data_IF_098602053491
#
_entry.id   IF_098602053491
#
_cell.length_a   1.000
_cell.length_b   1.000
_cell.length_c   1.000
_cell.angle_alpha   90.00
_cell.angle_beta   90.00
_cell.angle_gamma   90.00
#
_symmetry.space_group_name_H-M   'P 1'
#
loop_
_entity.id
_entity.type
_entity.pdbx_description
1 polymer ?
#
# COMPACT_ATOMS: atom_id res chain seq x y z
N UNK A 1 5.29 -23.39 -11.14
CA UNK A 1 6.24 -21.95 -10.69
C UNK A 1 7.18 -21.69 -9.21
N UNK A 2 6.39 -22.13 -8.38
CA UNK A 2 7.53 -21.82 -6.90
C UNK A 2 8.38 -23.23 -7.14
N UNK A 3 7.82 -24.49 -7.22
CA UNK A 3 8.86 -25.67 -7.35
C UNK A 3 9.93 -25.36 -8.08
N UNK A 4 9.94 -24.47 -9.83
CA UNK A 4 10.63 -24.52 -10.47
C UNK A 4 11.89 -23.45 -9.49
N UNK A 5 10.86 -22.43 -8.95
CA UNK A 5 12.03 -21.31 -8.48
C UNK A 5 12.98 -21.86 -7.53
N UNK A 6 12.77 -22.83 -6.53
CA UNK A 6 13.37 -23.26 -5.08
C UNK A 6 14.39 -24.51 -6.43
N UNK A 7 13.76 -25.19 -7.02
CA UNK A 7 14.77 -26.41 -8.08
C UNK A 7 15.96 -25.28 -8.75
N UNK A 8 15.79 -23.89 -9.39
CA UNK A 8 16.80 -23.26 -9.97
C UNK A 8 17.54 -22.46 -8.37
N UNK A 9 17.27 -21.94 -7.77
CA UNK A 9 18.23 -21.30 -6.33
C UNK A 9 18.88 -22.23 -5.51
N UNK A 10 18.69 -23.84 -6.15
CA UNK A 10 19.33 -24.88 -4.75
C UNK A 10 20.25 -25.43 -5.32
N UNK A 11 20.50 -25.32 -6.54
CA UNK A 11 21.21 -26.22 -8.26
C UNK A 11 20.92 -27.53 -8.57
N UNK A 12 19.66 -27.31 -8.83
CA UNK A 12 18.97 -28.48 -9.67
C UNK A 12 19.04 -30.16 -8.99
N UNK A 13 19.89 -30.61 -9.43
CA UNK A 13 20.58 -32.12 -9.32
C UNK A 13 20.22 -32.63 -7.77
N UNK A 14 20.77 -31.96 -6.61
CA UNK A 14 21.00 -32.48 -5.62
C UNK A 14 19.31 -32.68 -4.70
N UNK A 15 18.01 -32.11 -5.20
CA UNK A 15 17.15 -31.81 -4.89
C UNK A 15 16.22 -32.61 -5.67
N UNK A 16 16.44 -33.55 -6.33
CA UNK A 16 15.39 -34.21 -7.15
C UNK A 16 14.40 -34.87 -6.12
N UNK A 17 14.73 -35.04 -5.10
CA UNK A 17 13.89 -35.65 -3.83
C UNK A 17 13.29 -34.97 -3.24
N UNK A 18 13.11 -33.44 -3.33
CA UNK A 18 12.33 -32.48 -2.11
C UNK A 18 11.15 -32.27 -2.48
N UNK A 19 10.35 -32.54 -1.59
CA UNK A 19 8.63 -32.56 -1.96
C UNK A 19 8.40 -31.49 -1.69
N UNK A 20 7.77 -30.26 -2.28
CA UNK A 20 7.58 -28.84 -2.21
C UNK A 20 5.97 -28.78 -2.10
N UNK A 21 5.43 -28.33 -0.85
CA UNK A 21 4.02 -28.22 -0.51
C UNK A 21 3.99 -26.66 -0.54
N UNK A 22 2.59 -26.19 -0.98
CA UNK A 22 2.42 -25.32 -1.32
C UNK A 22 0.90 -24.67 -0.68
N UNK A 23 0.94 -24.20 -0.29
CA UNK A 23 -0.48 -23.29 0.05
C UNK A 23 -0.54 -21.70 0.21
N UNK A 24 -1.72 -21.44 -0.06
CA UNK A 24 -2.58 -19.83 -0.88
C UNK A 24 -2.61 -19.25 0.92
N UNK A 25 -1.64 -19.19 1.56
CA UNK A 25 -2.44 -18.07 2.73
C UNK A 25 -3.42 -16.97 2.57
N UNK A 26 -2.93 -16.01 1.80
CA UNK A 26 -3.20 -14.53 1.49
C UNK A 26 -2.90 -14.30 -0.29
N UNK A 27 -3.93 -13.90 -0.29
CA UNK A 27 -4.08 -13.72 -1.72
C UNK A 27 -4.38 -11.62 -1.66
N UNK A 28 -3.33 -11.37 -1.61
CA UNK A 28 -3.38 -9.65 -1.97
C UNK A 28 -3.38 -9.55 -3.25
N UNK A 29 -4.42 -9.02 -4.14
CA UNK A 29 -4.17 -7.71 -5.53
C UNK A 29 -2.97 -6.94 -5.32
N UNK A 30 -2.14 -6.40 -6.52
CA UNK A 30 -1.56 -5.55 -7.08
C UNK A 30 -2.96 -4.35 -7.10
N UNK A 31 -2.15 -2.77 -6.64
CA UNK A 31 -3.13 -2.05 -6.31
C UNK A 31 -2.01 -0.82 -7.09
N UNK A 32 -2.51 -0.09 -8.24
CA UNK A 32 -1.82 1.04 -9.19
C UNK A 32 -3.40 2.17 -8.40
N UNK A 33 -3.03 3.35 -8.05
CA UNK A 33 -3.65 4.23 -8.09
C UNK A 33 -3.95 4.94 -10.05
N UNK A 34 -4.80 4.87 -10.11
CA UNK A 34 -5.02 5.69 -11.35
C UNK A 34 -4.91 7.13 -11.12
N UNK A 35 -4.13 7.67 -11.70
CA UNK A 35 -3.60 8.89 -12.41
C UNK A 35 -4.85 9.55 -12.55
N UNK A 36 -5.24 10.92 -11.88
CA UNK A 36 -6.55 11.42 -12.23
C UNK A 36 -7.74 10.93 -11.64
N UNK A 37 -7.64 10.14 -10.83
CA UNK A 37 -8.57 9.40 -9.69
C UNK A 37 -9.49 10.56 -9.27
N UNK A 38 -10.58 10.45 -9.24
CA UNK A 38 -11.36 12.12 -8.04
C UNK A 38 -10.61 11.83 -6.64
N UNK A 39 -10.35 10.75 -6.29
CA UNK A 39 -9.47 10.29 -4.79
C UNK A 39 -8.36 10.98 -4.62
N UNK A 40 -7.69 11.20 -5.67
CA UNK A 40 -6.13 11.60 -6.13
C UNK A 40 -6.76 13.49 -5.65
N UNK A 41 -7.52 13.93 -6.47
CA UNK A 41 -7.88 15.54 -6.43
C UNK A 41 -8.93 15.73 -4.86
N UNK A 42 -9.24 15.18 -4.77
CA UNK A 42 -9.56 15.39 -3.44
C UNK A 42 -8.05 15.21 -1.81
N UNK A 43 -7.53 14.74 -1.78
CA UNK A 43 -6.35 14.51 -1.17
C UNK A 43 -5.34 15.05 -1.48
N UNK A 44 -4.91 15.65 -2.86
CA UNK A 44 -4.48 16.80 -3.16
C UNK A 44 -5.06 18.08 -2.55
N UNK A 45 -6.28 18.63 -2.48
CA UNK A 45 -6.46 19.56 -1.89
C UNK A 45 -6.25 19.57 -0.12
N UNK A 46 -6.48 18.39 0.54
CA UNK A 46 -6.35 18.58 1.90
C UNK A 46 -4.60 18.62 2.43
N UNK A 47 -3.62 18.81 1.08
CA UNK A 47 -2.27 18.73 0.99
C UNK A 47 -1.54 17.92 0.88
N UNK A 48 -2.18 16.50 0.45
CA UNK A 48 -1.65 15.08 -0.10
C UNK A 48 -0.28 15.40 -1.45
N UNK A 49 1.00 15.11 -0.77
CA UNK A 49 2.24 15.48 -1.90
C UNK A 49 2.14 14.42 -3.02
N UNK A 50 2.14 14.99 -4.07
CA UNK A 50 2.58 14.37 -5.53
C UNK A 50 3.77 14.44 -5.67
N UNK A 51 4.59 13.50 -6.55
CA UNK A 51 3.95 12.70 -7.19
C UNK A 51 3.39 11.48 -6.88
N UNK A 52 2.63 10.75 -7.00
CA UNK A 52 2.58 9.30 -6.65
C UNK A 52 3.29 8.38 -7.48
N UNK A 53 3.66 7.43 -5.68
CA UNK A 53 5.19 6.76 -6.40
C UNK A 53 4.43 5.17 -5.99
N UNK A 54 5.51 3.90 -6.63
CA UNK A 54 4.90 2.74 -6.59
C UNK A 54 5.77 2.27 -5.02
N UNK A 55 5.18 1.52 -4.09
CA UNK A 55 5.41 1.12 -3.22
C UNK A 55 5.76 -0.55 -3.00
N UNK A 56 6.70 -0.95 -2.34
CA UNK A 56 6.68 -2.53 -2.46
C UNK A 56 6.42 -2.84 -1.21
N UNK A 57 5.13 -2.73 -0.90
CA UNK A 57 4.14 -3.37 0.06
C UNK A 57 3.48 -3.91 0.10
N UNK A 58 2.14 -4.53 0.86
CA UNK A 58 0.96 -5.34 0.65
C UNK A 58 0.24 -4.06 1.18
N UNK A 59 -0.91 -3.94 0.25
CA UNK A 59 -2.30 -3.20 1.12
C UNK A 59 -3.82 -3.72 0.68
N UNK A 60 -4.72 -3.29 1.18
CA UNK A 60 -5.82 -4.26 1.16
C UNK A 60 -6.45 -3.06 -0.31
N UNK A 61 -5.96 -1.82 -0.48
CA UNK A 61 -6.59 -1.12 -1.53
C UNK A 61 -6.78 -1.81 -2.55
N UNK A 62 -6.15 -2.93 -3.23
CA UNK A 62 -6.36 -3.43 -4.07
C UNK A 62 -7.40 -4.22 -3.81
N UNK A 63 -8.11 -4.43 -2.84
CA UNK A 63 -9.03 -5.11 -2.82
C UNK A 63 -10.84 -4.44 -2.60
N UNK A 64 -10.52 -3.27 -2.75
CA UNK A 64 -11.55 -2.08 -2.73
C UNK A 64 -11.35 -1.79 -4.06
N UNK A 65 -10.41 -1.63 -4.76
CA UNK A 65 -10.38 -1.43 -6.24
C UNK A 65 -10.83 -2.52 -7.01
N UNK A 66 -10.80 -3.69 -6.76
CA UNK A 66 -11.15 -5.09 -7.38
C UNK A 66 -12.74 -4.79 -6.89
N UNK A 67 -13.69 -3.98 -5.96
CA UNK A 67 -14.29 -4.05 -5.96
C UNK A 67 -15.75 -2.77 -6.51
N UNK A 68 -14.78 -1.79 -6.97
CA UNK A 68 -14.69 -0.79 -7.80
C UNK A 68 -15.21 0.75 -7.12
N UNK A 69 -14.30 0.36 -5.97
CA UNK A 69 -14.02 1.31 -4.55
C UNK A 69 -13.07 2.43 -5.00
N UNK A 70 -12.76 3.71 -5.78
CA UNK A 70 -11.41 4.27 -5.81
C UNK A 70 -11.01 4.00 -4.65
N UNK A 71 -9.57 3.97 -4.73
CA UNK A 71 -8.61 3.94 -3.55
C UNK A 71 -7.35 4.68 -3.93
N UNK A 72 -6.71 5.25 -2.85
CA UNK A 72 -5.14 6.05 -2.56
C UNK A 72 -4.85 5.46 -1.16
N UNK A 73 -3.24 4.70 -1.10
CA UNK A 73 -2.64 4.84 -0.09
C UNK A 73 -2.34 6.12 -0.06
N UNK A 74 -2.29 6.36 1.55
CA UNK A 74 -1.67 7.81 1.54
C UNK A 74 -1.45 7.96 3.22
N UNK A 75 -0.19 8.33 3.84
CA UNK A 75 0.64 8.38 4.81
C UNK A 75 1.48 9.03 5.19
N UNK A 76 1.79 9.87 6.66
CA UNK A 76 2.82 10.37 6.59
C UNK A 76 4.07 9.85 7.08
N UNK A 77 5.08 10.61 7.03
CA UNK A 77 6.46 9.61 6.86
C UNK A 77 7.07 9.89 5.74
N UNK A 78 7.83 8.76 6.03
CA UNK A 78 8.92 8.13 4.68
C UNK A 78 8.80 6.93 4.25
N UNK A 79 8.56 5.68 3.22
CA UNK A 79 8.58 4.71 3.23
C UNK A 79 10.60 4.37 3.05
N UNK A 80 10.90 5.05 3.11
CA UNK A 80 12.74 4.59 3.35
C UNK A 80 12.75 4.47 5.07
N UNK A 81 11.86 4.73 5.71
CA UNK A 81 12.41 4.54 7.23
C UNK A 81 11.01 3.24 7.57
N UNK A 82 10.38 2.80 6.59
CA UNK A 82 9.22 2.04 6.98
C UNK A 82 10.51 0.51 7.00
N UNK A 83 9.95 -0.57 7.91
CA UNK A 83 10.69 -1.82 7.54
C UNK A 83 11.68 -2.07 8.31
N UNK A 84 12.76 -1.37 8.83
CA UNK A 84 13.91 -1.08 9.38
C UNK A 84 13.72 -1.33 10.45
N UNK A 85 14.75 -1.81 11.29
CA UNK A 85 15.32 -1.65 12.62
C UNK A 85 15.55 -0.78 13.13
N UNK A 86 15.44 -0.20 14.19
CA UNK A 86 14.91 1.11 14.91
C UNK A 86 13.88 2.28 14.03
N UNK A 87 12.95 1.61 13.13
CA UNK A 87 11.26 2.19 12.55
C UNK A 87 11.30 3.67 12.96
N UNK A 88 11.42 4.91 12.52
CA UNK A 88 10.92 6.05 13.40
C UNK A 88 10.63 7.02 12.22
N UNK A 89 9.32 7.44 13.04
CA UNK A 89 8.83 8.76 12.29
C UNK A 89 8.69 10.27 12.76
N UNK A 90 9.02 11.16 12.08
CA UNK A 90 9.18 12.84 12.82
C UNK A 90 7.78 13.15 13.19
N UNK A 91 8.01 13.64 14.72
CA UNK A 91 6.54 14.19 15.21
C UNK A 91 6.13 15.20 14.74
N UNK A 92 6.74 16.07 13.74
CA UNK A 92 6.15 16.97 12.59
C UNK A 92 5.30 16.25 11.46
N UNK A 93 5.63 15.16 10.98
CA UNK A 93 4.97 14.18 10.42
C UNK A 93 3.71 13.84 11.10
N UNK A 94 3.59 13.07 12.36
CA UNK A 94 2.40 13.27 12.71
C UNK A 94 1.32 13.99 13.25
N UNK A 95 2.36 15.80 13.35
CA UNK A 95 0.97 16.50 13.27
C UNK A 95 1.02 17.20 12.32
N UNK A 96 1.68 16.55 11.11
CA UNK A 96 0.75 17.02 9.47
C UNK A 96 -0.53 16.57 9.17
N UNK A 97 -0.23 14.64 9.89
CA UNK A 97 -1.32 14.00 9.84
C UNK A 97 -2.34 13.96 10.71
N UNK A 98 -2.14 14.59 11.21
CA UNK A 98 -3.59 14.93 12.29
C UNK A 98 -4.12 16.15 11.70
N UNK A 99 -3.17 17.38 10.96
CA UNK A 99 -4.45 18.72 10.53
C UNK A 99 -5.16 18.02 9.06
N UNK A 100 -4.04 17.19 8.70
CA UNK A 100 -4.91 16.19 7.08
C UNK A 100 -5.67 15.32 7.81
N UNK A 101 -6.37 14.87 8.59
CA UNK A 101 -6.99 13.68 8.57
C UNK A 101 -8.18 15.07 9.67
N UNK A 102 -7.85 15.73 10.12
CA UNK A 102 -8.74 17.21 10.47
C UNK A 102 -9.62 17.29 9.09
N UNK A 103 -8.99 17.94 7.88
CA UNK A 103 -9.42 17.95 6.93
C UNK A 103 -10.70 17.13 6.15
N UNK A 104 -9.80 15.45 6.56
CA UNK A 104 -11.08 14.71 5.78
C UNK A 104 -11.80 14.35 6.76
N UNK A 105 -12.08 14.68 7.75
CA UNK A 105 -13.71 14.46 8.54
C UNK A 105 -14.64 15.67 8.30
N UNK A 106 -13.87 17.16 8.62
CA UNK A 106 -14.53 18.03 8.08
C UNK A 106 -15.05 17.93 6.44
N UNK A 107 -14.76 17.61 5.31
CA UNK A 107 -15.39 17.41 4.32
C UNK A 107 -16.50 15.67 4.06
N UNK A 108 -15.96 14.83 4.75
CA UNK A 108 -17.16 13.76 5.63
C UNK A 108 -18.46 14.31 6.01
N UNK A 109 -17.97 15.20 7.03
CA UNK A 109 -19.35 15.71 7.43
C UNK A 109 -20.40 16.70 6.69
N UNK A 110 -19.82 17.08 5.21
CA UNK A 110 -19.99 17.79 4.29
C UNK A 110 -20.97 17.37 3.55
N UNK A 111 -20.46 16.04 3.02
CA UNK A 111 -20.92 14.80 1.93
C UNK A 111 -22.18 14.57 2.69
N UNK A 112 -22.42 14.18 3.87
CA UNK A 112 -23.68 13.17 4.70
C UNK A 112 -24.53 14.35 5.26
N UNK A 113 -24.48 15.97 5.36
CA UNK A 113 -25.45 16.80 4.98
C UNK A 113 -26.27 17.39 3.40
N UNK A 114 -25.75 17.07 2.39
CA UNK A 114 -26.27 17.42 1.30
C UNK A 114 -26.56 16.25 0.44
#
# INVERSE_FOLDING_TARGET
MIKQMVADYLGGETFATLEVASELELDVPHFVTRIGAQALQVLSGFGARLPVTTLPFGSEAGIFERSHIPSVVCGPGSIDQAHRPDEWIACAALEEADRFMEKVGAWAAQAEAG
#
